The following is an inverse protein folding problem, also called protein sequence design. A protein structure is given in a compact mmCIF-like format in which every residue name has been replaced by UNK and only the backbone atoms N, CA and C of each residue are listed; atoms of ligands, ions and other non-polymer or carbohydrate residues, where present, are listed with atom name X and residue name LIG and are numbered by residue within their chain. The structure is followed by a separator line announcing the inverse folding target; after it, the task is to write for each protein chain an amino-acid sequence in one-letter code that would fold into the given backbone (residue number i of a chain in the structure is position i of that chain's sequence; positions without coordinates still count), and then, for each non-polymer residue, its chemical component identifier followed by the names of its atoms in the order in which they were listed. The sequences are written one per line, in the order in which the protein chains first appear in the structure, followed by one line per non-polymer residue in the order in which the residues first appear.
data_IF_421546851849
#
_entry.id   IF_421546851849
#
_cell.length_a   1.000
_cell.length_b   1.000
_cell.length_c   1.000
_cell.angle_alpha   90.00
_cell.angle_beta   90.00
_cell.angle_gamma   90.00
#
_symmetry.space_group_name_H-M   'P 1'
#
loop_
_entity.id
_entity.type
_entity.pdbx_description
1 polymer ?
#
# COMPACT_ATOMS: atom_id res chain seq x y z
N UNK A 1 -28.77 13.21 -10.65
CA UNK A 1 -29.27 13.30 -8.89
C UNK A 1 -28.36 12.38 -7.61
N UNK A 2 -27.79 13.04 -6.64
CA UNK A 2 -27.17 12.73 -6.36
C UNK A 2 -27.45 11.80 -5.20
N UNK A 3 -26.71 10.15 -5.37
CA UNK A 3 -27.74 9.86 -4.23
C UNK A 3 -26.61 10.17 -2.79
N UNK A 4 -27.93 9.69 -2.16
CA UNK A 4 -27.87 10.43 -0.51
C UNK A 4 -26.58 8.39 0.34
N UNK A 5 -25.24 9.09 0.53
CA UNK A 5 -24.37 8.49 0.95
C UNK A 5 -24.72 7.99 2.37
N UNK A 6 -25.15 6.75 2.54
CA UNK A 6 -25.13 5.82 4.09
C UNK A 6 -24.64 5.67 4.79
N UNK A 7 -24.93 6.69 5.92
CA UNK A 7 -23.79 6.99 6.97
C UNK A 7 -24.01 5.70 8.05
N UNK A 8 -22.65 5.02 8.72
CA UNK A 8 -22.86 4.05 9.64
C UNK A 8 -22.40 4.44 10.75
N UNK A 9 -23.06 4.28 12.14
CA UNK A 9 -21.96 4.75 13.52
C UNK A 9 -20.74 3.74 13.88
N UNK A 10 -19.73 4.06 14.17
CA UNK A 10 -18.58 3.88 14.55
C UNK A 10 -18.88 2.22 15.26
N UNK A 11 -19.83 2.31 15.76
CA UNK A 11 -20.33 0.99 16.06
C UNK A 11 -20.28 -0.56 15.86
N UNK A 12 -21.19 -0.16 14.67
CA UNK A 12 -21.52 -0.66 14.00
C UNK A 12 -20.37 -1.22 12.27
N UNK A 13 -19.82 -0.66 12.52
CA UNK A 13 -18.66 -0.43 11.63
C UNK A 13 -17.15 -1.76 12.13
N UNK A 14 -17.42 -1.50 13.61
CA UNK A 14 -16.77 -1.97 14.34
C UNK A 14 -16.87 -3.66 14.74
N UNK A 15 -18.40 -3.84 14.93
CA UNK A 15 -18.86 -4.94 15.06
C UNK A 15 -18.80 -5.51 13.66
N UNK A 16 -18.71 -5.28 12.44
CA UNK A 16 -19.07 -5.88 11.19
C UNK A 16 -17.99 -6.25 10.79
N UNK A 17 -17.04 -5.74 10.99
CA UNK A 17 -15.13 -6.15 10.89
C UNK A 17 -14.95 -7.19 11.92
N UNK A 18 -15.19 -7.14 12.89
CA UNK A 18 -15.63 -8.17 14.14
C UNK A 18 -15.93 -9.55 13.40
N UNK A 19 -17.32 -9.38 12.88
CA UNK A 19 -17.85 -11.29 12.63
C UNK A 19 -17.14 -11.31 11.88
N UNK A 20 -16.34 -10.92 10.71
CA UNK A 20 -15.30 -11.38 9.66
C UNK A 20 -14.11 -12.05 10.28
N UNK A 21 -13.44 -10.85 11.27
CA UNK A 21 -12.18 -11.06 11.62
C UNK A 21 -12.07 -12.74 12.57
N UNK A 22 -13.01 -12.53 13.76
CA UNK A 22 -12.90 -13.58 15.05
C UNK A 22 -13.70 -14.62 14.20
N UNK A 23 -14.72 -14.43 13.28
CA UNK A 23 -16.13 -15.77 13.14
C UNK A 23 -15.27 -16.32 11.60
N UNK A 24 -14.26 -16.18 11.27
CA UNK A 24 -13.71 -16.67 9.60
C UNK A 24 -14.50 -16.50 8.66
N UNK A 25 -15.93 -15.95 8.41
CA UNK A 25 -16.27 -16.02 7.66
C UNK A 25 -15.92 -14.85 6.30
N UNK A 26 -16.18 -15.21 5.32
CA UNK A 26 -15.73 -14.39 4.00
C UNK A 26 -16.54 -13.07 3.95
N UNK A 27 -15.98 -12.12 3.58
CA UNK A 27 -16.69 -10.69 4.04
C UNK A 27 -17.99 -10.41 2.82
N UNK A 28 -17.65 -11.18 1.81
CA UNK A 28 -19.10 -11.18 0.57
C UNK A 28 -20.24 -11.78 1.17
N UNK A 29 -20.05 -12.87 2.27
CA UNK A 29 -21.32 -13.71 3.28
C UNK A 29 -22.31 -12.19 4.06
N UNK A 30 -20.72 -12.13 5.08
CA UNK A 30 -21.59 -11.00 6.20
C UNK A 30 -21.90 -9.40 5.27
N UNK A 31 -21.49 -8.90 4.25
CA UNK A 31 -21.84 -8.08 3.49
C UNK A 31 -22.93 -8.07 3.00
N UNK A 32 -23.65 -9.37 2.19
CA UNK A 32 -24.82 -9.36 2.01
C UNK A 32 -25.64 -9.73 3.37
N UNK A 33 -25.61 -10.21 4.19
CA UNK A 33 -26.49 -10.28 5.76
C UNK A 33 -26.87 -9.03 6.16
N UNK A 34 -25.38 -8.03 5.74
CA UNK A 34 -25.51 -7.08 6.79
C UNK A 34 -25.97 -5.56 5.47
N UNK A 35 -26.48 -6.19 4.42
CA UNK A 35 -26.80 -5.37 3.19
C UNK A 35 -26.01 -4.80 2.72
N UNK A 36 -24.48 -4.29 2.73
CA UNK A 36 -23.33 -3.09 2.65
C UNK A 36 -22.59 -3.62 1.76
N UNK A 37 -21.86 -2.79 1.07
CA UNK A 37 -21.30 -3.53 -0.45
C UNK A 37 -19.99 -3.95 0.19
N UNK A 38 -19.07 -4.99 -0.19
CA UNK A 38 -18.15 -5.69 0.01
C UNK A 38 -16.92 -5.10 -0.08
N UNK A 39 -16.77 -4.33 -1.12
CA UNK A 39 -15.81 -3.37 -1.00
C UNK A 39 -15.71 -2.03 0.70
N UNK A 40 -16.79 -1.82 1.21
CA UNK A 40 -16.92 -0.82 2.61
C UNK A 40 -16.75 -1.56 3.12
N UNK A 41 -17.12 -3.31 3.76
CA UNK A 41 -16.93 -3.88 4.76
C UNK A 41 -15.63 -4.30 4.45
N UNK A 42 -14.73 -4.35 3.53
CA UNK A 42 -13.30 -4.91 3.32
C UNK A 42 -12.68 -3.26 3.87
N UNK A 43 -13.08 -2.16 3.77
CA UNK A 43 -12.33 -1.09 4.47
C UNK A 43 -12.52 -0.87 5.88
N UNK A 44 -13.62 -1.62 6.56
CA UNK A 44 -13.64 -1.52 7.75
C UNK A 44 -12.60 -2.42 8.54
N UNK A 45 -13.00 -3.72 7.96
CA UNK A 45 -11.93 -5.16 8.27
C UNK A 45 -10.54 -4.95 8.57
N UNK A 46 -10.07 -4.03 6.96
CA UNK A 46 -8.04 -3.76 7.41
C UNK A 46 -8.28 -2.34 8.28
N UNK A 47 -9.19 -1.76 8.54
CA UNK A 47 -9.43 -0.69 9.66
C UNK A 47 -9.18 -0.97 11.39
N UNK A 48 -10.18 -2.28 11.21
CA UNK A 48 -9.67 -2.53 12.94
C UNK A 48 -8.96 -3.91 12.68
N UNK A 49 -8.45 -4.97 11.94
CA UNK A 49 -6.81 -5.59 11.60
C UNK A 49 -5.92 -4.42 12.17
N UNK A 50 -5.61 -3.26 11.46
CA UNK A 50 -4.92 -2.12 11.82
C UNK A 50 -4.69 -1.94 13.27
N UNK A 51 -6.05 -1.50 13.74
CA UNK A 51 -6.41 -1.16 15.49
C UNK A 51 -5.80 -2.32 16.02
N UNK A 52 -5.65 -3.96 15.70
CA UNK A 52 -5.23 -5.09 16.44
C UNK A 52 -3.87 -5.22 16.05
N UNK A 53 -3.08 -3.95 15.34
CA UNK A 53 -1.88 -4.62 14.79
C UNK A 53 -1.40 -5.74 14.15
N UNK A 54 -2.13 -5.79 13.63
CA UNK A 54 -2.11 -7.34 12.67
C UNK A 54 -1.47 -6.86 11.62
N UNK A 55 -2.27 -6.01 10.68
CA UNK A 55 -1.20 -5.14 9.57
C UNK A 55 -0.70 -3.71 10.29
N UNK A 56 0.46 -3.12 9.34
CA UNK A 56 1.32 -2.22 9.57
C UNK A 56 0.77 -1.56 8.72
N UNK A 57 0.14 0.23 8.91
CA UNK A 57 0.12 0.76 8.00
C UNK A 57 1.05 1.06 6.76
N UNK A 58 1.90 1.00 7.10
CA UNK A 58 3.24 1.72 6.24
C UNK A 58 3.55 0.06 5.37
N UNK A 59 3.48 -0.69 6.13
CA UNK A 59 4.09 -1.87 5.27
C UNK A 59 3.13 -2.59 4.23
N UNK A 60 1.73 -2.44 4.84
CA UNK A 60 0.56 -3.17 4.02
C UNK A 60 -0.10 -2.51 3.04
N UNK A 61 0.24 -1.14 2.96
CA UNK A 61 -0.76 -0.38 2.70
C UNK A 61 -1.14 -0.58 1.35
N UNK A 62 -2.35 -0.24 0.72
CA UNK A 62 -2.82 -0.75 -0.99
C UNK A 62 -1.92 -0.56 -1.73
N UNK A 63 -1.16 -1.20 -2.63
CA UNK A 63 -0.63 -0.63 -4.30
C UNK A 63 -1.19 0.74 -4.42
N UNK A 64 -2.84 0.82 -4.42
CA UNK A 64 -3.86 1.62 -5.00
C UNK A 64 -3.97 2.62 -4.10
N UNK A 65 -3.60 3.03 -2.94
CA UNK A 65 -3.91 3.93 -1.95
C UNK A 65 -3.23 5.52 -2.38
N UNK A 66 -4.06 6.31 -2.82
CA UNK A 66 -3.34 7.61 -2.89
C UNK A 66 -2.23 8.16 -1.71
N UNK A 67 -0.74 7.89 -2.50
CA UNK A 67 0.55 8.13 -1.61
C UNK A 67 0.16 9.42 -1.00
N UNK A 68 0.86 9.40 0.54
CA UNK A 68 0.55 10.60 1.06
C UNK A 68 1.90 11.57 0.60
N UNK A 69 1.38 13.05 0.56
CA UNK A 69 2.21 13.83 0.27
C UNK A 69 3.70 13.48 0.43
N UNK A 70 3.82 13.06 1.58
CA UNK A 70 5.17 13.14 2.04
C UNK A 70 6.19 11.79 1.41
N UNK A 71 5.10 10.76 1.34
CA UNK A 71 5.43 9.44 0.27
C UNK A 71 5.63 9.22 -0.99
N UNK A 72 4.99 10.70 -1.58
CA UNK A 72 5.67 11.15 -3.08
C UNK A 72 6.66 11.82 -3.13
N UNK A 73 7.18 12.66 -1.77
CA UNK A 73 8.64 13.81 -1.83
C UNK A 73 9.84 12.38 -1.48
N UNK A 74 9.53 11.59 -0.60
CA UNK A 74 10.65 10.18 -0.51
C UNK A 74 10.56 10.24 -1.66
N UNK A 75 9.71 9.35 -2.32
CA UNK A 75 9.58 8.45 -3.75
C UNK A 75 10.59 9.63 -4.87
N UNK A 76 10.11 10.58 -5.02
CA UNK A 76 10.89 11.18 -5.42
C UNK A 76 12.07 11.42 -5.66
N UNK A 77 12.45 11.50 -4.16
CA UNK A 77 14.05 11.80 -3.75
C UNK A 77 14.68 10.27 -3.71
N UNK A 78 14.20 9.32 -3.63
CA UNK A 78 14.60 8.08 -3.78
C UNK A 78 14.96 7.66 -5.74
N UNK A 79 13.65 8.18 -6.42
CA UNK A 79 14.28 8.10 -8.15
C UNK A 79 15.43 8.86 -8.32
N UNK A 80 15.73 10.30 -7.71
CA UNK A 80 16.99 10.80 -7.82
C UNK A 80 17.71 10.48 -7.42
N UNK A 81 17.74 9.45 -6.42
CA UNK A 81 19.56 8.62 -5.62
C UNK A 81 20.00 7.71 -6.72
N UNK A 82 18.99 7.08 -7.23
CA UNK A 82 19.15 6.18 -7.88
C UNK A 82 19.14 6.34 -9.14
N UNK A 83 18.89 7.42 -10.12
CA UNK A 83 19.56 8.04 -11.42
C UNK A 83 21.04 8.16 -11.08
N UNK A 84 21.40 8.91 -9.70
CA UNK A 84 22.42 9.47 -9.65
C UNK A 84 23.77 8.01 -9.44
N UNK A 85 23.26 7.24 -9.04
CA UNK A 85 23.91 5.86 -8.22
C UNK A 85 24.29 5.34 -9.90
N UNK A 86 23.09 5.11 -10.70
CA UNK A 86 23.08 4.73 -12.19
C UNK A 86 23.99 4.96 -12.86
N UNK A 87 24.27 6.53 -13.13
CA UNK A 87 25.00 7.36 -13.81
C UNK A 87 26.46 7.16 -13.57
N UNK A 88 26.74 6.77 -12.03
CA UNK A 88 28.37 6.65 -11.25
C UNK A 88 28.36 5.27 -11.71
N UNK A 89 27.57 4.17 -11.56
CA UNK A 89 27.96 2.67 -11.91
C UNK A 89 28.21 2.82 -13.74
N UNK A 90 27.80 3.75 -14.48
CA UNK A 90 27.45 3.43 -16.01
C UNK A 90 29.29 3.99 -16.00
N UNK A 91 29.50 5.05 -15.46
CA UNK A 91 30.52 5.97 -15.57
C UNK A 91 32.33 5.02 -15.48
N UNK A 92 31.90 4.22 -13.90
CA UNK A 92 32.78 3.16 -13.53
C UNK A 92 32.93 2.06 -14.21
N UNK A 93 31.98 1.29 -14.95
CA UNK A 93 31.95 0.36 -16.22
C UNK A 93 32.55 0.80 -16.92
N UNK A 94 32.37 2.18 -17.69
CA UNK A 94 33.33 2.94 -18.65
C UNK A 94 34.48 3.05 -18.69
N UNK A 95 34.86 3.62 -17.50
CA UNK A 95 36.34 3.83 -16.75
C UNK A 95 37.47 2.21 -16.91
N UNK A 96 36.43 1.10 -16.08
CA UNK A 96 37.26 -0.39 -15.90
C UNK A 96 37.18 -1.00 -17.01
N UNK A 97 36.18 -0.47 -17.97
CA UNK A 97 36.59 -1.62 -19.57
C UNK A 97 38.03 -0.22 -20.15
N UNK A 98 38.19 0.93 -20.27
CA UNK A 98 39.15 1.61 -20.82
C UNK A 98 40.70 1.16 -20.32
N UNK A 99 40.73 1.01 -18.74
CA UNK A 99 41.78 0.25 -18.22
C UNK A 99 42.16 -1.00 -18.33
N UNK A 100 41.29 -1.79 -18.30
CA UNK A 100 41.06 -4.05 -19.35
C UNK A 100 41.73 -3.11 -20.59
N UNK A 101 41.14 -2.43 -21.56
CA UNK A 101 42.28 -2.13 -22.95
C UNK A 101 43.30 -1.63 -22.89
N UNK A 102 43.84 -1.09 -21.93
CA UNK A 102 44.74 -0.33 -21.79
C UNK A 102 46.06 -1.48 -21.18
N UNK A 103 45.93 -2.67 -20.30
CA UNK A 103 46.17 -3.81 -20.09
C UNK A 103 46.98 -4.47 -20.61
N UNK A 104 46.04 -5.02 -21.64
CA UNK A 104 46.20 -6.01 -22.87
C UNK A 104 47.01 -5.52 -24.52
N UNK A 105 48.25 -4.24 -23.96
CA UNK A 105 48.57 -3.36 -24.86
C UNK A 105 49.81 -3.89 -24.53
#
# INVERSE_FOLDING_TARGET
MSRTRRSFTPEFKVEAARRVIDGGRPITEIARELNVHENLLGKWVRAERLRDGVIDQVRDAPPDGELSGSERAELTRLRAELAEKDRDIAFLKKVSAYFAAQQHR
#
